data_IF_759273395807
#
_entry.id   IF_759273395807
#
_cell.length_a   1.000
_cell.length_b   1.000
_cell.length_c   1.000
_cell.angle_alpha   90.00
_cell.angle_beta   90.00
_cell.angle_gamma   90.00
#
_symmetry.space_group_name_H-M   'P 1'
#
loop_
_entity.id
_entity.type
_entity.pdbx_description
1 polymer ?
#
# COMPACT_ATOMS: atom_id res chain seq x y z
N UNK A 1 39.50 -1.48 -41.41
CA UNK A 1 38.33 -1.02 -41.64
C UNK A 1 38.32 -2.32 -43.36
N UNK A 2 37.32 -2.43 -43.12
CA UNK A 2 36.37 -2.86 -44.60
C UNK A 2 35.42 -2.37 -45.34
N UNK A 3 35.65 -2.62 -46.81
CA UNK A 3 34.52 -1.78 -47.55
C UNK A 3 33.03 -2.21 -47.54
N UNK A 4 32.32 -1.43 -46.42
CA UNK A 4 30.59 -1.74 -46.71
C UNK A 4 30.38 -2.03 -48.03
N UNK A 5 29.00 -2.51 -47.70
CA UNK A 5 27.81 -2.95 -48.95
C UNK A 5 27.70 -1.55 -49.91
N UNK A 6 27.58 -0.21 -48.64
CA UNK A 6 27.14 0.97 -49.63
C UNK A 6 28.60 1.64 -49.76
N UNK A 7 29.71 1.08 -50.22
CA UNK A 7 30.95 1.88 -50.41
C UNK A 7 31.74 2.77 -49.37
N UNK A 8 30.99 2.57 -48.53
CA UNK A 8 32.06 3.27 -47.00
C UNK A 8 32.95 2.80 -46.16
N UNK A 9 33.81 3.42 -45.70
CA UNK A 9 34.39 2.23 -44.95
C UNK A 9 34.45 1.96 -43.33
N UNK A 10 34.16 1.08 -43.12
CA UNK A 10 33.51 0.50 -41.62
C UNK A 10 35.09 0.20 -40.45
N UNK A 11 35.13 0.13 -39.71
CA UNK A 11 35.66 -0.34 -38.86
C UNK A 11 35.93 -1.96 -38.76
N UNK A 12 36.84 -2.90 -39.02
CA UNK A 12 36.30 -4.51 -38.44
C UNK A 12 35.85 -4.49 -37.46
N UNK A 13 34.68 -5.51 -37.33
CA UNK A 13 34.07 -5.67 -36.26
C UNK A 13 34.66 -6.61 -35.09
N UNK A 14 34.50 -6.95 -33.86
CA UNK A 14 35.47 -7.51 -32.92
C UNK A 14 35.55 -9.04 -33.28
N UNK A 15 36.60 -9.60 -33.58
CA UNK A 15 36.88 -10.90 -33.75
C UNK A 15 37.47 -10.50 -35.15
N UNK A 16 38.11 -9.89 -35.68
CA UNK A 16 38.27 -9.89 -36.76
C UNK A 16 39.24 -8.47 -36.74
N UNK A 17 40.41 -8.67 -38.14
CA UNK A 17 41.48 -7.56 -38.11
C UNK A 17 42.03 -7.70 -39.26
N UNK A 18 42.61 -6.46 -39.99
CA UNK A 18 43.03 -6.22 -41.68
C UNK A 18 44.62 -5.14 -41.03
N UNK A 19 45.11 -6.05 -41.97
CA UNK A 19 46.74 -5.77 -42.43
C UNK A 19 46.74 -5.15 -43.14
N UNK A 20 47.22 -3.66 -43.32
CA UNK A 20 47.11 -2.78 -44.48
C UNK A 20 47.86 -2.94 -45.23
N UNK A 21 47.13 -3.07 -46.65
CA UNK A 21 47.84 -3.02 -47.59
C UNK A 21 47.61 -4.81 -48.25
N UNK A 22 47.33 -5.92 -47.24
CA UNK A 22 47.27 -7.07 -47.70
C UNK A 22 45.82 -7.50 -47.93
N UNK A 23 45.30 -7.68 -47.13
CA UNK A 23 43.62 -8.10 -47.71
C UNK A 23 42.62 -6.56 -47.99
N UNK A 24 41.27 -7.05 -48.47
CA UNK A 24 40.57 -6.27 -49.38
C UNK A 24 39.51 -6.36 -48.05
N UNK A 25 38.89 -7.15 -47.23
CA UNK A 25 38.11 -7.74 -46.01
C UNK A 25 38.83 -7.52 -45.00
N UNK A 26 37.80 -7.34 -43.70
CA UNK A 26 38.52 -7.86 -42.11
C UNK A 26 38.71 -9.85 -42.26
N UNK A 27 39.66 -10.35 -41.49
CA UNK A 27 40.20 -11.77 -42.08
C UNK A 27 39.16 -12.19 -40.30
N UNK A 28 38.99 -13.23 -40.11
CA UNK A 28 38.94 -14.05 -38.94
C UNK A 28 40.10 -14.27 -37.81
N UNK A 29 39.69 -13.24 -36.87
CA UNK A 29 40.97 -14.08 -35.43
C UNK A 29 41.26 -15.44 -35.84
N UNK A 30 42.80 -16.04 -35.52
CA UNK A 30 43.10 -17.81 -35.39
C UNK A 30 42.80 -18.10 -34.17
N UNK A 31 42.29 -18.98 -34.27
CA UNK A 31 41.82 -19.93 -32.48
C UNK A 31 40.94 -19.29 -32.13
N UNK A 32 39.91 -18.60 -32.64
CA UNK A 32 38.84 -19.28 -31.74
C UNK A 32 38.90 -17.44 -30.80
N UNK A 33 39.90 -16.71 -31.19
CA UNK A 33 40.48 -15.41 -30.35
C UNK A 33 39.63 -14.32 -30.68
N UNK A 34 39.74 -13.34 -30.17
CA UNK A 34 38.82 -11.82 -30.85
C UNK A 34 40.08 -10.73 -30.30
N UNK A 35 40.20 -9.79 -30.96
CA UNK A 35 40.29 -8.22 -30.72
C UNK A 35 39.72 -7.96 -29.77
N UNK A 36 40.40 -6.57 -28.96
CA UNK A 36 40.14 -5.83 -27.66
C UNK A 36 38.59 -4.73 -28.23
N UNK A 37 39.15 -4.18 -29.72
CA UNK A 37 38.86 -3.14 -30.10
C UNK A 37 38.22 -3.44 -32.02
N UNK A 38 36.98 -2.49 -32.37
CA UNK A 38 37.14 -2.52 -33.57
C UNK A 38 38.17 -1.81 -34.16
N UNK A 39 38.04 -2.71 -35.41
CA UNK A 39 39.41 -1.39 -36.38
C UNK A 39 40.70 -2.13 -36.17
N UNK A 40 40.73 -3.11 -35.46
CA UNK A 40 41.72 -4.24 -35.67
C UNK A 40 42.56 -4.20 -36.90
N UNK A 41 43.98 -3.39 -36.84
CA UNK A 41 44.83 -3.57 -38.11
C UNK A 41 46.22 -4.80 -38.00
N UNK A 42 46.26 -5.26 -36.57
CA UNK A 42 47.45 -6.72 -36.52
C UNK A 42 46.70 -7.69 -36.34
N UNK A 43 47.24 -9.08 -36.51
CA UNK A 43 46.56 -10.41 -35.73
C UNK A 43 47.39 -10.33 -34.75
N UNK A 44 48.10 -9.68 -34.44
CA UNK A 44 48.56 -9.79 -32.83
C UNK A 44 47.77 -8.99 -31.71
N UNK A 45 46.59 -8.07 -32.60
CA UNK A 45 45.58 -7.76 -31.36
C UNK A 45 44.31 -9.22 -31.45
N UNK A 46 44.61 -9.89 -32.00
CA UNK A 46 43.57 -11.41 -31.25
C UNK A 46 44.40 -11.99 -30.13
N UNK A 47 44.01 -10.77 -28.96
CA UNK A 47 44.54 -11.91 -27.91
C UNK A 47 43.47 -12.43 -27.18
N UNK A 48 42.32 -11.93 -27.13
CA UNK A 48 41.15 -12.17 -26.04
C UNK A 48 40.37 -13.15 -26.16
N UNK A 49 40.26 -14.67 -25.33
CA UNK A 49 39.20 -15.87 -25.88
C UNK A 49 37.83 -15.36 -26.19
N UNK A 50 37.14 -15.65 -27.23
CA UNK A 50 35.90 -16.12 -27.17
C UNK A 50 34.68 -16.81 -25.77
N UNK A 51 34.13 -16.48 -25.43
CA UNK A 51 33.72 -16.50 -23.84
C UNK A 51 32.19 -16.98 -24.26
N UNK A 52 31.69 -17.89 -23.90
CA UNK A 52 30.94 -18.56 -24.38
C UNK A 52 29.74 -18.47 -23.47
N UNK A 53 28.52 -18.46 -23.55
CA UNK A 53 27.09 -18.08 -22.90
C UNK A 53 27.63 -18.98 -21.33
N UNK A 54 27.16 -18.16 -19.94
CA UNK A 54 27.12 -18.90 -18.69
C UNK A 54 29.06 -18.04 -18.06
N UNK A 55 29.78 -17.52 -19.13
CA UNK A 55 30.97 -16.72 -18.50
C UNK A 55 30.94 -14.89 -18.53
N UNK A 56 31.93 -13.86 -18.26
CA UNK A 56 32.22 -13.39 -18.71
C UNK A 56 33.69 -13.19 -19.17
N UNK A 57 34.09 -12.07 -19.94
CA UNK A 57 35.65 -11.56 -20.27
C UNK A 57 36.10 -10.48 -19.23
N UNK A 58 36.91 -11.28 -18.01
CA UNK A 58 37.54 -10.30 -17.56
C UNK A 58 38.64 -9.39 -18.58
N UNK A 59 38.72 -8.79 -18.26
CA UNK A 59 39.38 -7.37 -18.94
C UNK A 59 40.65 -7.62 -18.74
N UNK A 60 41.12 -7.54 -16.90
CA UNK A 60 42.49 -7.75 -16.30
C UNK A 60 42.63 -9.09 -16.03
N UNK A 61 42.31 -10.09 -16.84
CA UNK A 61 43.08 -11.11 -16.49
C UNK A 61 43.14 -11.75 -18.20
N UNK A 62 42.56 -10.97 -18.66
CA UNK A 62 42.06 -11.63 -20.22
C UNK A 62 41.61 -12.85 -20.85
N UNK A 63 40.64 -13.69 -19.45
CA UNK A 63 40.26 -14.77 -19.70
C UNK A 63 38.36 -14.73 -19.57
N UNK A 64 38.32 -15.63 -19.67
CA UNK A 64 36.73 -16.04 -19.82
C UNK A 64 36.61 -16.53 -18.28
N UNK A 65 35.39 -15.98 -17.40
CA UNK A 65 35.61 -15.78 -15.92
C UNK A 65 33.34 -16.58 -15.77
N UNK A 66 33.78 -17.51 -15.37
CA UNK A 66 32.18 -18.11 -14.58
C UNK A 66 31.36 -17.07 -14.23
N UNK A 67 30.14 -17.18 -14.64
CA UNK A 67 29.31 -16.33 -13.82
C UNK A 67 29.36 -17.36 -12.36
N UNK A 68 29.07 -16.34 -11.58
CA UNK A 68 29.37 -16.54 -10.01
C UNK A 68 27.51 -16.98 -9.88
N UNK A 69 27.00 -17.70 -8.86
CA UNK A 69 25.64 -17.95 -8.62
C UNK A 69 24.73 -16.82 -7.79
N UNK A 70 23.89 -16.53 -8.57
CA UNK A 70 22.91 -16.11 -8.59
C UNK A 70 23.30 -14.63 -9.17
N UNK A 71 24.29 -15.03 -10.42
CA UNK A 71 23.92 -14.18 -11.57
C UNK A 71 24.20 -15.65 -13.00
N UNK A 72 23.54 -14.60 -14.11
CA UNK A 72 23.70 -15.47 -14.99
C UNK A 72 23.99 -14.70 -16.87
N UNK A 73 24.44 -15.40 -17.93
CA UNK A 73 25.23 -14.81 -18.90
C UNK A 73 24.44 -15.58 -20.13
N UNK A 74 23.28 -14.91 -20.29
CA UNK A 74 22.64 -15.50 -22.01
C UNK A 74 23.82 -15.24 -23.27
N UNK A 75 24.39 -14.32 -23.26
CA UNK A 75 24.65 -13.59 -24.71
C UNK A 75 26.66 -13.92 -24.37
N UNK A 76 26.86 -14.69 -25.43
CA UNK A 76 28.52 -14.33 -25.47
C UNK A 76 29.44 -13.14 -25.51
N UNK A 77 30.62 -13.26 -25.15
CA UNK A 77 31.03 -12.42 -25.24
C UNK A 77 30.65 -10.92 -24.52
N UNK A 78 30.09 -11.05 -23.44
CA UNK A 78 29.62 -10.21 -22.64
C UNK A 78 30.96 -10.03 -21.30
N UNK A 79 31.16 -8.46 -21.05
CA UNK A 79 32.39 -7.92 -19.80
C UNK A 79 31.47 -8.27 -18.15
N UNK A 80 30.17 -8.51 -18.35
CA UNK A 80 29.77 -8.96 -16.53
C UNK A 80 28.45 -9.80 -17.04
N UNK A 81 28.16 -10.04 -15.91
CA UNK A 81 26.83 -10.69 -15.72
C UNK A 81 25.98 -10.06 -15.45
N UNK A 82 24.34 -10.77 -15.83
CA UNK A 82 23.16 -10.22 -15.24
C UNK A 82 22.56 -11.29 -13.58
N UNK A 83 22.17 -10.32 -12.81
CA UNK A 83 21.68 -10.54 -11.80
C UNK A 83 20.53 -11.52 -11.61
N UNK A 84 20.03 -12.44 -10.89
CA UNK A 84 18.91 -12.73 -10.65
C UNK A 84 17.68 -12.02 -10.22
N UNK A 85 16.95 -11.88 -10.80
CA UNK A 85 15.78 -12.02 -10.02
C UNK A 85 15.54 -11.84 -8.41
N UNK A 86 15.01 -10.94 -7.88
CA UNK A 86 14.83 -11.08 -5.78
C UNK A 86 14.60 -12.19 -5.49
N UNK A 87 14.78 -12.79 -4.43
CA UNK A 87 14.75 -13.82 -3.86
C UNK A 87 15.51 -15.31 -4.74
N UNK A 88 15.68 -15.02 -5.98
CA UNK A 88 15.83 -16.30 -7.05
C UNK A 88 17.85 -16.42 -7.05
N UNK A 89 18.11 -17.51 -6.90
CA UNK A 89 19.53 -17.69 -7.31
C UNK A 89 19.91 -19.56 -8.16
N UNK A 90 21.37 -19.08 -8.54
CA UNK A 90 21.44 -20.23 -9.54
C UNK A 90 22.04 -21.22 -8.53
N UNK A 91 21.95 -22.95 -9.34
CA UNK A 91 22.19 -24.23 -8.59
C UNK A 91 23.62 -23.84 -8.43
N UNK A 92 24.18 -23.65 -9.80
CA UNK A 92 25.33 -24.01 -10.47
C UNK A 92 26.36 -22.42 -10.50
N UNK A 93 27.29 -22.12 -10.56
CA UNK A 93 28.43 -21.09 -11.39
C UNK A 93 28.00 -21.37 -12.98
N UNK A 94 28.31 -20.48 -13.86
CA UNK A 94 28.10 -20.38 -14.92
C UNK A 94 26.81 -20.31 -15.93
N UNK A 95 25.85 -19.94 -15.33
CA UNK A 95 24.27 -20.32 -15.60
C UNK A 95 24.46 -19.27 -16.52
N UNK A 96 23.21 -20.15 -17.63
CA UNK A 96 23.73 -19.27 -19.05
C UNK A 96 22.06 -18.52 -19.52
N UNK A 97 20.95 -18.80 -18.14
CA UNK A 97 19.76 -18.32 -18.36
C UNK A 97 19.27 -17.84 -17.52
N UNK A 98 17.62 -16.97 -17.50
CA UNK A 98 17.27 -16.22 -16.15
C UNK A 98 16.64 -17.76 -15.82
N UNK A 99 16.08 -18.74 -16.38
CA UNK A 99 15.20 -19.99 -15.81
C UNK A 99 15.79 -20.26 -15.11
N UNK A 100 17.72 -20.84 -15.19
CA UNK A 100 18.15 -21.14 -13.82
C UNK A 100 17.82 -20.47 -12.71
N UNK A 101 17.64 -19.43 -12.74
CA UNK A 101 17.23 -18.77 -11.46
C UNK A 101 16.29 -19.75 -10.77
N UNK A 102 16.40 -20.11 -9.58
CA UNK A 102 15.21 -21.21 -8.85
C UNK A 102 15.14 -20.19 -7.10
N UNK A 103 14.34 -20.01 -6.53
CA UNK A 103 13.99 -19.68 -5.25
C UNK A 103 14.87 -21.13 -4.76
N UNK A 104 15.66 -21.01 -3.55
CA UNK A 104 16.74 -22.09 -3.13
C UNK A 104 15.88 -22.64 -1.92
N UNK A 105 14.28 -21.68 -1.58
CA UNK A 105 13.88 -22.35 -0.62
C UNK A 105 12.31 -22.51 -0.94
N UNK A 106 12.43 -22.66 -2.44
CA UNK A 106 11.02 -23.39 -2.81
C UNK A 106 11.15 -24.81 -3.47
N UNK A 107 12.08 -25.96 -2.61
CA UNK A 107 12.73 -26.86 -2.12
C UNK A 107 11.26 -27.22 -1.88
N UNK A 108 10.57 -28.25 -2.64
CA UNK A 108 9.12 -28.88 -2.40
C UNK A 108 9.85 -30.53 -1.88
N UNK A 109 9.41 -30.50 -0.65
CA UNK A 109 10.18 -31.89 0.01
C UNK A 109 10.04 -31.68 1.28
N UNK A 110 10.10 -32.82 2.48
CA UNK A 110 9.94 -32.68 3.64
C UNK A 110 10.96 -31.91 4.37
N UNK A 111 11.92 -31.72 3.88
CA UNK A 111 13.13 -30.59 4.36
C UNK A 111 12.84 -28.72 4.08
N UNK A 112 12.05 -28.65 4.47
CA UNK A 112 11.53 -27.26 4.17
C UNK A 112 12.57 -26.33 4.46
N UNK A 113 13.45 -25.72 3.43
CA UNK A 113 14.89 -25.10 4.32
C UNK A 113 14.56 -23.88 5.06
N UNK A 114 13.45 -23.26 4.43
CA UNK A 114 12.99 -21.67 5.29
C UNK A 114 11.52 -22.11 5.87
N UNK A 115 11.46 -20.97 6.76
CA UNK A 115 9.74 -20.96 6.96
C UNK A 115 9.05 -20.10 5.68
N UNK A 116 7.56 -20.78 5.18
CA UNK A 116 7.39 -20.45 4.10
C UNK A 116 6.96 -18.73 4.41
N UNK A 117 6.67 -17.96 5.63
CA UNK A 117 6.88 -16.69 6.00
C UNK A 117 8.34 -16.03 5.77
N UNK A 118 9.23 -16.66 5.70
CA UNK A 118 10.49 -16.21 5.76
C UNK A 118 11.04 -15.75 4.13
N UNK A 119 12.35 -14.63 3.79
CA UNK A 119 13.06 -14.76 2.53
C UNK A 119 14.12 -15.15 3.13
N UNK A 120 14.43 -15.82 1.47
CA UNK A 120 15.93 -17.03 1.37
C UNK A 120 16.83 -15.45 0.88
N UNK A 121 18.27 -15.89 1.90
CA UNK A 121 19.03 -14.92 1.42
C UNK A 121 20.26 -15.36 1.00
N UNK A 122 20.73 -15.73 0.14
CA UNK A 122 22.36 -16.58 -0.39
C UNK A 122 23.29 -15.05 -0.12
N UNK A 123 24.34 -15.55 1.43
CA UNK A 123 25.60 -14.95 1.55
C UNK A 123 26.16 -14.91 0.23
N UNK A 124 26.88 -13.91 -0.49
CA UNK A 124 27.63 -14.08 -1.65
C UNK A 124 29.28 -14.33 -0.91
N UNK A 125 29.24 -14.82 0.23
CA UNK A 125 30.94 -14.75 0.28
C UNK A 125 31.00 -16.38 0.64
N UNK A 126 30.52 -16.63 1.50
CA UNK A 126 30.16 -18.27 2.10
C UNK A 126 29.34 -19.20 0.76
N UNK A 127 28.46 -18.90 0.18
CA UNK A 127 27.29 -19.91 -0.37
C UNK A 127 26.08 -20.28 0.11
N UNK A 128 26.47 -19.64 1.68
CA UNK A 128 25.19 -20.06 2.83
C UNK A 128 24.29 -19.47 2.55
N UNK A 129 23.50 -20.19 2.90
CA UNK A 129 21.51 -19.70 2.69
C UNK A 129 21.00 -19.48 4.24
N UNK A 130 20.82 -17.64 4.07
CA UNK A 130 20.27 -17.71 5.27
C UNK A 130 18.57 -16.90 5.30
N UNK A 131 18.15 -17.29 6.51
CA UNK A 131 16.72 -17.27 6.48
C UNK A 131 16.70 -16.17 7.35
N UNK A 132 15.63 -15.24 6.62
CA UNK A 132 15.55 -14.22 7.48
C UNK A 132 13.43 -14.17 7.32
N UNK A 133 12.85 -13.50 8.72
CA UNK A 133 11.45 -13.67 8.60
C UNK A 133 11.11 -12.33 7.61
N UNK A 134 9.77 -12.87 6.73
CA UNK A 134 9.06 -11.18 6.15
C UNK A 134 8.64 -10.63 7.33
N UNK A 135 8.33 -9.07 6.49
CA UNK A 135 8.02 -8.12 7.62
C UNK A 135 6.61 -8.60 7.89
N UNK A 136 6.22 -8.17 9.57
CA UNK A 136 5.20 -8.79 10.41
C UNK A 136 5.32 -10.34 10.88
N UNK A 137 6.25 -10.90 11.02
CA UNK A 137 6.44 -11.95 11.23
C UNK A 137 8.18 -11.84 12.06
N UNK A 138 8.14 -12.40 13.35
CA UNK A 138 9.27 -13.15 14.46
C UNK A 138 9.52 -14.26 14.44
N UNK A 139 10.86 -14.28 14.67
CA UNK A 139 11.64 -15.83 14.96
C UNK A 139 12.98 -15.82 14.17
N UNK A 140 13.34 -17.43 13.99
CA UNK A 140 14.70 -17.52 13.29
C UNK A 140 14.83 -17.94 12.05
N UNK A 141 13.85 -17.28 10.98
CA UNK A 141 13.83 -17.37 9.73
C UNK A 141 13.43 -18.73 9.51
N UNK A 142 13.40 -19.98 9.77
CA UNK A 142 13.13 -21.41 9.77
C UNK A 142 11.52 -21.61 10.46
N UNK A 143 11.32 -21.10 11.43
CA UNK A 143 9.72 -20.84 12.35
C UNK A 143 9.96 -19.20 12.52
N UNK A 144 8.67 -18.87 11.98
CA UNK A 144 7.94 -17.48 11.36
C UNK A 144 6.89 -17.80 12.26
N UNK A 145 6.38 -16.38 13.52
CA UNK A 145 5.24 -16.52 13.81
C UNK A 145 4.82 -15.27 13.38
N UNK A 146 3.22 -14.94 13.53
CA UNK A 146 2.89 -13.81 13.26
C UNK A 146 3.26 -12.90 14.29
N UNK A 147 3.53 -11.41 13.80
CA UNK A 147 3.98 -10.64 15.28
C UNK A 147 2.40 -10.18 15.96
N UNK A 148 1.45 -10.51 15.12
CA UNK A 148 0.41 -10.24 15.98
C UNK A 148 0.00 -11.00 16.71
N UNK A 149 -0.21 -12.42 16.67
CA UNK A 149 0.01 -13.40 17.62
C UNK A 149 0.04 -12.95 19.16
N UNK A 150 -0.93 -13.14 19.63
CA UNK A 150 -1.22 -12.35 21.78
C UNK A 150 -0.25 -11.13 21.58
N UNK A 151 -0.28 -10.08 20.50
CA UNK A 151 0.12 -8.89 20.91
C UNK A 151 -0.73 -8.18 21.05
N UNK A 152 -2.05 -8.25 21.05
CA UNK A 152 -3.30 -7.56 21.55
C UNK A 152 -4.12 -8.21 22.46
N UNK A 153 -4.63 -7.57 23.09
CA UNK A 153 -5.47 -8.56 24.37
C UNK A 153 -7.11 -7.40 24.14
N UNK A 154 -8.01 -8.30 25.08
CA UNK A 154 -9.24 -7.46 24.95
C UNK A 154 -9.97 -7.60 23.88
N UNK A 155 -9.33 -8.46 23.06
CA UNK A 155 -10.21 -8.53 21.45
C UNK A 155 -9.81 -7.51 20.63
N UNK A 156 -8.81 -6.96 21.17
CA UNK A 156 -8.42 -5.68 20.62
C UNK A 156 -7.71 -6.21 18.77
N UNK A 157 -8.30 -5.36 17.76
CA UNK A 157 -7.64 -5.89 16.37
C UNK A 157 -6.16 -5.43 16.12
N UNK A 158 -5.51 -6.05 16.04
CA UNK A 158 -3.98 -6.10 15.54
C UNK A 158 -3.97 -5.98 14.21
N UNK A 159 -3.55 -4.10 13.72
CA UNK A 159 -3.12 -4.05 12.24
C UNK A 159 -1.47 -3.80 12.43
N UNK A 160 -1.21 -4.35 11.07
CA UNK A 160 0.54 -3.98 10.44
C UNK A 160 0.65 -2.81 9.39
N UNK A 161 1.67 -2.37 9.82
CA UNK A 161 2.02 -1.24 8.82
C UNK A 161 2.97 -1.85 7.67
N UNK A 162 3.10 -1.23 6.58
CA UNK A 162 4.29 -1.58 5.34
C UNK A 162 5.23 -2.05 5.71
N UNK A 163 5.80 -1.89 7.30
CA UNK A 163 7.60 -2.07 7.41
C UNK A 163 6.89 -3.29 8.62
N UNK A 164 5.81 -3.83 8.41
CA UNK A 164 5.51 -5.39 9.67
C UNK A 164 4.92 -4.73 10.94
N UNK A 165 5.28 -3.67 11.45
CA UNK A 165 5.47 -2.62 12.63
C UNK A 165 3.84 -2.92 13.17
N UNK A 166 3.47 -4.19 14.36
CA UNK A 166 1.94 -4.58 15.08
C UNK A 166 1.97 -2.89 15.38
N UNK A 167 0.11 -2.86 15.83
CA UNK A 167 -0.29 -1.73 16.35
C UNK A 167 -1.52 -2.38 16.48
N UNK A 168 -1.97 -2.07 17.70
CA UNK A 168 -3.72 -2.59 18.47
C UNK A 168 -4.62 -0.93 18.00
N UNK A 169 -5.94 -2.04 17.51
CA UNK A 169 -7.07 -0.95 17.89
C UNK A 169 -7.78 -1.68 18.45
N UNK A 170 -8.02 -0.81 19.32
CA UNK A 170 -8.87 -1.00 20.85
C UNK A 170 -10.34 -1.04 20.51
N UNK A 171 -10.97 -1.87 21.04
CA UNK A 171 -12.41 -1.96 21.16
C UNK A 171 -13.31 -1.35 22.35
N UNK A 172 -14.05 -0.73 22.35
CA UNK A 172 -14.73 -0.17 23.82
C UNK A 172 -13.93 0.69 24.26
N UNK A 173 -13.96 0.58 25.35
CA UNK A 173 -13.04 1.21 26.76
C UNK A 173 -11.69 0.62 26.63
N UNK A 174 -10.99 0.31 25.98
CA UNK A 174 -9.60 -0.84 26.03
C UNK A 174 -8.54 0.35 25.79
N UNK A 175 -7.65 0.79 26.07
CA UNK A 175 -6.48 1.81 25.72
C UNK A 175 -5.40 1.22 26.04
N UNK A 176 -4.05 1.26 25.41
CA UNK A 176 -2.74 1.57 25.72
C UNK A 176 -2.16 0.66 24.52
N UNK A 177 -0.99 0.50 23.89
CA UNK A 177 -0.49 -0.25 22.74
C UNK A 177 -0.87 -1.20 22.81
N UNK A 178 -1.30 -2.30 24.04
CA UNK A 178 -1.94 -3.82 23.66
C UNK A 178 -3.12 -4.15 24.13
N UNK A 179 -3.92 -2.30 24.25
CA UNK A 179 -5.66 -2.68 24.96
C UNK A 179 -5.50 -3.35 26.05
N UNK A 180 -4.53 -3.13 27.47
CA UNK A 180 -4.79 -3.53 28.29
C UNK A 180 -5.43 -2.68 29.32
N UNK A 181 -5.29 -1.41 29.18
CA UNK A 181 -5.61 -0.38 29.95
C UNK A 181 -7.10 -0.32 29.93
N UNK A 182 -8.12 0.14 31.24
CA UNK A 182 -9.29 -0.14 31.18
C UNK A 182 -9.50 1.89 31.30
N UNK A 183 -9.56 2.35 29.93
CA UNK A 183 -10.23 4.19 30.04
C UNK A 183 -11.55 4.19 30.81
N UNK A 184 -11.17 4.76 32.05
CA UNK A 184 -11.86 5.61 33.02
C UNK A 184 -13.11 6.50 32.56
N UNK A 185 -12.44 7.31 31.43
CA UNK A 185 -12.84 8.45 30.45
C UNK A 185 -14.15 8.21 30.32
N UNK A 186 -14.87 7.02 30.14
CA UNK A 186 -16.74 6.93 29.93
C UNK A 186 -17.22 6.81 31.28
N UNK A 187 -16.37 6.48 32.23
CA UNK A 187 -17.21 6.19 33.76
C UNK A 187 -17.44 7.67 34.14
N UNK A 188 -16.51 9.02 33.96
CA UNK A 188 -16.29 9.76 34.14
C UNK A 188 -17.29 10.69 33.22
N UNK A 189 -16.96 10.58 32.29
CA UNK A 189 -17.90 11.52 31.44
C UNK A 189 -19.44 11.42 31.37
N UNK A 190 -20.03 9.66 31.71
CA UNK A 190 -21.44 9.69 32.24
C UNK A 190 -21.40 10.15 33.37
N UNK A 191 -20.80 10.20 34.46
CA UNK A 191 -21.35 10.34 35.64
C UNK A 191 -21.37 12.21 36.08
N UNK A 192 -20.49 12.93 34.81
CA UNK A 192 -20.58 14.61 35.04
C UNK A 192 -22.12 14.58 33.93
N UNK A 193 -22.45 14.09 32.61
CA UNK A 193 -23.14 14.14 32.13
C UNK A 193 -25.02 13.67 32.69
N UNK A 194 -24.87 12.94 33.68
CA UNK A 194 -26.03 12.22 34.41
C UNK A 194 -25.80 13.34 35.64
N UNK A 195 -24.98 13.47 36.12
CA UNK A 195 -25.05 14.78 37.36
C UNK A 195 -25.29 16.11 37.02
N UNK A 196 -24.78 16.79 35.31
CA UNK A 196 -25.70 17.99 34.88
C UNK A 196 -27.15 18.12 34.63
N UNK A 197 -27.58 16.71 33.80
CA UNK A 197 -28.75 16.43 33.67
C UNK A 197 -29.90 16.20 35.10
N UNK A 198 -29.23 15.87 36.21
CA UNK A 198 -30.11 15.61 37.68
C UNK A 198 -30.32 17.31 37.92
N UNK A 199 -29.10 17.97 37.80
CA UNK A 199 -28.87 19.45 38.49
C UNK A 199 -30.46 20.32 37.36
N UNK A 200 -30.09 20.58 36.20
CA UNK A 200 -31.02 20.78 35.08
C UNK A 200 -32.46 20.20 35.80
N UNK A 201 -32.93 19.01 35.80
CA UNK A 201 -34.29 18.80 36.66
C UNK A 201 -34.13 19.32 37.73
N UNK A 202 -33.75 19.52 38.56
CA UNK A 202 -33.66 20.22 39.95
C UNK A 202 -34.28 21.64 39.52
N UNK A 203 -33.65 22.20 38.74
CA UNK A 203 -33.64 23.06 38.68
C UNK A 203 -35.05 23.63 38.06
N UNK A 204 -35.61 22.95 36.82
CA UNK A 204 -36.70 23.22 36.22
C UNK A 204 -37.93 22.59 36.92
N UNK A 205 -37.78 21.40 38.22
CA UNK A 205 -38.95 21.67 39.40
C UNK A 205 -38.91 22.73 40.37
N UNK A 206 -38.00 23.01 40.57
CA UNK A 206 -37.75 24.42 41.62
C UNK A 206 -38.83 25.80 40.80
N UNK A 207 -38.88 25.75 39.50
CA UNK A 207 -38.72 26.46 38.88
C UNK A 207 -40.31 25.98 38.58
N UNK A 208 -41.19 25.18 38.38
CA UNK A 208 -42.45 24.55 38.35
C UNK A 208 -43.21 25.38 39.65
N UNK A 209 -42.15 24.68 40.62
CA UNK A 209 -42.95 25.00 41.79
C UNK A 209 -43.02 26.64 42.30
N UNK A 210 -41.94 27.42 41.91
CA UNK A 210 -42.17 28.74 42.27
C UNK A 210 -43.58 29.61 40.94
N UNK A 211 -43.41 28.69 40.00
CA UNK A 211 -44.68 29.09 38.98
C UNK A 211 -45.93 29.02 39.41
N UNK A 212 -46.27 27.64 40.09
CA UNK A 212 -47.20 27.44 40.78
C UNK A 212 -48.02 28.20 42.25
N UNK A 213 -46.81 28.42 42.56
CA UNK A 213 -47.32 29.28 43.83
C UNK A 213 -47.65 30.95 43.58
N UNK A 214 -47.23 31.36 42.63
CA UNK A 214 -47.54 32.40 41.88
C UNK A 214 -48.65 33.16 41.16
N UNK A 215 -49.31 31.53 40.76
CA UNK A 215 -50.44 31.63 39.92
C UNK A 215 -51.50 31.34 41.26
N UNK A 216 -51.18 31.07 42.75
CA UNK A 216 -51.98 31.16 43.77
C UNK A 216 -53.04 32.20 44.67
N UNK A 217 -52.37 33.66 43.83
CA UNK A 217 -52.53 34.99 44.54
C UNK A 217 -53.32 35.68 43.14
N UNK A 218 -54.74 34.77 43.62
CA UNK A 218 -56.12 35.59 42.82
C UNK A 218 -57.16 36.06 44.20
N UNK A 219 -57.00 36.98 44.65
CA UNK A 219 -57.98 36.94 46.03
C UNK A 219 -59.52 37.28 45.30
N UNK A 220 -60.40 36.27 46.10
CA UNK A 220 -61.70 36.23 46.05
C UNK A 220 -62.29 37.75 46.58
N UNK A 221 -62.90 38.41 45.63
CA UNK A 221 -63.62 39.88 46.49
C UNK A 221 -65.29 39.11 46.39
N UNK A 222 -66.01 39.60 47.61
CA UNK A 222 -67.49 39.10 48.41
C UNK A 222 -68.75 39.64 46.93
N UNK A 223 -69.70 39.33 47.09
CA UNK A 223 -70.84 39.70 45.99
C UNK A 223 -71.90 40.23 46.85
N UNK A 224 -72.04 41.46 46.44
CA UNK A 224 -73.42 42.16 46.70
C UNK A 224 -74.06 42.83 46.23
N UNK A 225 -75.39 42.83 45.61
CA UNK A 225 -75.93 43.45 44.51
C UNK A 225 -76.49 45.15 45.05
N UNK A 226 -76.75 45.72 44.08
CA UNK A 226 -78.04 46.94 44.30
C UNK A 226 -78.00 47.41 42.16
N UNK A 227 -78.57 46.66 41.50
CA UNK A 227 -79.49 47.47 40.90
C UNK A 227 -79.43 49.30 40.06
N UNK A 228 -79.95 48.70 38.62
CA UNK A 228 -79.93 49.79 37.70
C UNK A 228 -79.80 51.28 37.52
N UNK A 229 -79.76 51.69 36.19
CA UNK A 229 -80.00 52.31 35.38
C UNK A 229 -79.56 53.06 34.48
N UNK A 230 -78.82 53.41 33.12
CA UNK A 230 -79.32 53.66 32.12
C UNK A 230 -78.13 54.61 31.88
N UNK A 231 -77.87 54.74 30.57
CA UNK A 231 -77.07 55.74 29.86
C UNK A 231 -75.70 55.35 29.38
N UNK A 232 -75.23 55.10 28.00
CA UNK A 232 -75.25 55.97 26.55
C UNK A 232 -74.19 56.05 26.30
N UNK A 233 -73.12 55.17 25.68
CA UNK A 233 -72.13 55.53 24.37
C UNK A 233 -70.71 55.42 24.31
N UNK A 234 -69.92 55.19 23.91
CA UNK A 234 -69.64 54.22 22.67
C UNK A 234 -68.62 53.60 22.94
N UNK A 235 -68.46 52.82 21.52
CA UNK A 235 -67.11 52.24 20.54
C UNK A 235 -65.64 51.89 21.41
N UNK A 236 -64.77 50.51 20.50
CA UNK A 236 -64.84 50.20 19.12
C UNK A 236 -64.41 48.99 19.04
N UNK A 237 -64.36 47.97 17.91
CA UNK A 237 -64.20 46.85 17.77
C UNK A 237 -62.53 45.94 17.92
N UNK A 238 -62.31 44.78 17.58
CA UNK A 238 -62.59 43.39 16.89
C UNK A 238 -62.01 42.27 17.54
N UNK A 239 -62.83 41.34 17.55
CA UNK A 239 -62.02 39.70 18.20
C UNK A 239 -62.85 38.83 16.95
N UNK A 240 -61.80 37.86 16.11
CA UNK A 240 -62.01 36.86 15.35
C UNK A 240 -61.30 35.73 16.10
N UNK A 241 -62.05 34.67 16.82
CA UNK A 241 -62.53 33.42 16.27
C UNK A 241 -61.87 32.60 15.64
N UNK A 242 -61.50 31.38 16.23
CA UNK A 242 -60.84 30.14 15.17
C UNK A 242 -62.90 29.29 15.29
N UNK A 243 -63.04 28.23 14.74
CA UNK A 243 -62.31 26.67 14.89
C UNK A 243 -62.93 26.17 13.16
N UNK A 244 -62.28 25.03 13.08
CA UNK A 244 -63.17 24.03 12.95
C UNK A 244 -61.74 22.52 12.96
N UNK A 245 -61.98 21.36 13.31
CA UNK A 245 -61.72 19.80 12.75
C UNK A 245 -62.88 19.47 12.25
N UNK A 246 -62.85 18.27 11.23
CA UNK A 246 -63.61 17.21 11.16
C UNK A 246 -62.80 16.33 10.16
N UNK A 247 -63.27 15.32 10.89
CA UNK A 247 -62.59 13.67 10.33
C UNK A 247 -63.88 12.88 9.31
N UNK A 248 -62.88 12.06 8.50
CA UNK A 248 -64.15 10.57 8.36
C UNK A 248 -63.00 10.21 6.87
N UNK A 249 -62.74 9.64 6.69
CA UNK A 249 -62.00 8.88 5.48
C UNK A 249 -62.74 8.18 3.82
N UNK A 250 -62.67 6.81 3.75
CA UNK A 250 -61.15 6.31 2.84
C UNK A 250 -61.32 6.17 1.02
N UNK A 251 -60.21 6.30 0.41
CA UNK A 251 -60.63 5.09 -1.09
C UNK A 251 -59.66 5.15 -1.75
N UNK A 252 -59.10 3.76 -1.81
CA UNK A 252 -58.30 3.30 -2.90
C UNK A 252 -57.88 3.85 -4.37
N UNK A 253 -57.01 3.91 -4.80
CA UNK A 253 -56.50 3.34 -5.99
C UNK A 253 -54.63 3.11 -6.75
N UNK A 254 -53.99 2.29 -6.34
CA UNK A 254 -53.50 1.99 -7.32
C UNK A 254 -52.11 2.17 -8.37
N UNK A 255 -51.29 1.69 -8.05
CA UNK A 255 -49.88 1.30 -9.21
C UNK A 255 -49.77 2.64 -10.22
N UNK A 256 -48.02 2.55 -9.67
CA UNK A 256 -46.49 1.95 -11.02
C UNK A 256 -45.56 2.48 -10.59
N UNK A 257 -44.63 1.27 -10.92
CA UNK A 257 -43.40 1.52 -10.16
C UNK A 257 -42.34 2.00 -11.27
N UNK A 258 -41.24 2.81 -11.12
CA UNK A 258 -40.08 2.55 -12.32
C UNK A 258 -38.96 3.09 -11.20
N UNK A 259 -37.73 1.98 -11.59
CA UNK A 259 -36.44 2.27 -11.60
C UNK A 259 -36.02 2.89 -12.42
N UNK A 260 -34.76 3.40 -12.63
CA UNK A 260 -33.56 3.42 -13.22
C UNK A 260 -32.11 3.64 -12.65
N UNK A 261 -31.16 3.18 -12.78
CA UNK A 261 -30.26 3.37 -12.26
C UNK A 261 -29.12 3.92 -13.06
N UNK A 262 -27.85 4.98 -12.73
CA UNK A 262 -26.44 5.04 -13.47
C UNK A 262 -26.49 5.93 -14.04
N UNK A 263 -25.86 7.26 -13.89
CA UNK A 263 -24.30 7.74 -15.02
C UNK A 263 -23.32 8.05 -13.63
N UNK A 264 -22.24 7.18 -13.62
CA UNK A 264 -21.15 7.51 -14.62
C UNK A 264 -20.07 8.47 -13.78
N UNK A 265 -18.83 8.48 -13.08
CA UNK A 265 -17.82 9.49 -12.83
C UNK A 265 -16.51 8.78 -12.66
N UNK A 266 -15.81 8.52 -13.60
CA UNK A 266 -14.39 8.16 -13.73
C UNK A 266 -13.48 9.08 -13.89
N UNK A 267 -12.57 9.73 -13.39
CA UNK A 267 -11.04 9.15 -14.00
C UNK A 267 -10.50 10.14 -12.81
N UNK A 268 -9.02 9.88 -12.06
CA UNK A 268 -8.03 9.53 -12.82
C UNK A 268 -6.74 9.43 -11.86
N UNK A 269 -6.12 8.23 -11.95
CA UNK A 269 -4.97 8.10 -10.73
C UNK A 269 -3.60 8.18 -11.33
N UNK A 270 -2.64 9.10 -10.64
CA UNK A 270 -1.08 9.79 -11.48
C UNK A 270 -0.34 8.69 -11.25
N UNK A 271 0.08 8.08 -12.84
CA UNK A 271 1.68 7.35 -12.60
C UNK A 271 2.87 8.26 -12.86
N UNK A 272 3.56 7.73 -12.01
CA UNK A 272 5.23 8.20 -11.30
C UNK A 272 6.04 7.35 -12.01
N UNK A 273 6.83 7.75 -13.38
CA UNK A 273 8.00 7.15 -13.73
C UNK A 273 8.72 8.54 -14.93
N UNK A 274 9.49 8.48 -14.30
CA UNK A 274 10.76 8.74 -15.40
C UNK A 274 10.73 10.23 -16.26
N UNK A 275 11.66 11.32 -15.19
CA UNK A 275 12.50 11.98 -15.96
C UNK A 275 13.86 12.14 -15.76
N UNK A 276 14.79 11.66 -16.94
CA UNK A 276 15.85 12.04 -17.38
C UNK A 276 16.04 12.65 -18.84
N UNK A 277 17.08 13.83 -18.93
CA UNK A 277 17.40 14.60 -19.85
C UNK A 277 16.60 15.46 -20.82
N UNK A 278 16.59 16.28 -20.53
CA UNK A 278 17.11 17.34 -21.65
C UNK A 278 17.70 19.09 -21.33
N UNK A 279 18.77 19.41 -20.66
CA UNK A 279 19.29 20.81 -21.11
C UNK A 279 20.74 20.80 -19.97
#
# INVERSE_FOLDING_TARGET
MQLALEGTCEPCPRGTYRAQGVQVSCQACPLGRITPKLGSVSIEECSLPVCPPGTYLNGTQNSCVACRKGTYQPEPQQTRCLSCPPEKSTKSTAATSASECFNPCEIRGPDMLCDRNARCLSIPETDKIKCECRPGYNGTGEVCSDVCTDFCDNEGVCVKDPQGQPSCRCIGSFTGKHCVEKSEFAYIAGGIAGAVIFIILIVLLVWMICVRSARKKEPKKILTAATDQNGSQVNFYYGAQTPYAESIAPSHHSTYAHYYDDEEDGWEMPNFYNETYMK
#
